data_IF_793260617580
#
_entry.id   IF_793260617580
#
_cell.length_a   1.000
_cell.length_b   1.000
_cell.length_c   1.000
_cell.angle_alpha   90.00
_cell.angle_beta   90.00
_cell.angle_gamma   90.00
#
_symmetry.space_group_name_H-M   'P 1'
#
loop_
_entity.id
_entity.type
_entity.pdbx_description
1 polymer ?
#
# COMPACT_ATOMS: atom_id res chain seq x y z
N UNK A 1 22.30 -10.52 22.29
CA UNK A 1 21.64 -9.34 22.04
C UNK A 1 22.83 -8.25 21.33
N UNK A 2 22.72 -8.09 20.32
CA UNK A 2 23.73 -7.48 19.54
C UNK A 2 23.61 -6.00 19.53
N UNK A 3 24.07 -5.12 20.84
CA UNK A 3 23.83 -3.91 20.94
C UNK A 3 24.59 -3.22 19.87
N UNK A 4 24.01 -2.76 18.68
CA UNK A 4 24.68 -1.81 17.62
C UNK A 4 25.06 -0.34 17.79
N UNK A 5 26.09 -0.21 18.57
CA UNK A 5 26.36 1.15 18.69
C UNK A 5 26.38 2.15 17.58
N UNK A 6 25.77 3.09 17.50
CA UNK A 6 26.25 3.71 16.24
C UNK A 6 27.31 4.53 16.69
N UNK A 7 28.64 4.17 15.78
CA UNK A 7 30.02 5.27 15.49
C UNK A 7 30.20 5.17 14.37
N UNK A 8 30.43 6.88 14.26
CA UNK A 8 31.06 7.59 13.07
C UNK A 8 31.88 7.00 12.06
N UNK A 9 32.81 6.46 12.71
CA UNK A 9 34.08 5.50 12.47
C UNK A 9 32.99 4.26 11.30
N UNK A 10 32.88 3.65 11.75
CA UNK A 10 32.12 2.64 11.30
C UNK A 10 31.16 2.99 9.76
N UNK A 11 30.30 4.08 10.75
CA UNK A 11 29.07 4.95 9.28
C UNK A 11 30.30 5.36 8.08
N UNK A 12 31.55 5.95 8.78
CA UNK A 12 32.16 6.53 7.24
C UNK A 12 32.73 5.45 6.57
N UNK A 13 33.20 3.94 7.14
CA UNK A 13 33.69 3.25 6.78
C UNK A 13 32.91 2.17 5.99
N UNK A 14 31.59 2.28 5.68
CA UNK A 14 30.88 1.68 5.22
C UNK A 14 30.36 2.30 4.44
N UNK A 15 29.59 3.68 4.61
CA UNK A 15 29.15 4.44 3.17
C UNK A 15 30.52 4.49 2.38
N UNK A 16 32.09 4.20 2.56
CA UNK A 16 33.36 4.19 1.12
C UNK A 16 32.89 2.59 0.91
N UNK A 17 32.21 2.17 1.65
CA UNK A 17 32.51 0.54 1.40
C UNK A 17 31.62 0.53 -0.33
N UNK A 18 32.31 -0.55 -0.75
CA UNK A 18 31.23 -1.20 -2.31
C UNK A 18 31.17 -3.20 -1.74
N UNK A 19 30.30 -3.21 -0.94
CA UNK A 19 30.25 -4.79 -0.79
C UNK A 19 30.09 -6.00 -2.42
N UNK A 20 30.65 -6.95 -2.28
CA UNK A 20 30.11 -7.61 -3.79
C UNK A 20 28.46 -8.17 -3.94
N UNK A 21 28.08 -8.82 -2.40
CA UNK A 21 27.41 -9.21 -2.12
C UNK A 21 26.48 -8.81 -1.91
N UNK A 22 24.71 -9.78 -2.25
CA UNK A 22 23.34 -8.67 -1.74
C UNK A 22 23.30 -8.72 -0.44
N UNK A 23 23.54 -9.81 0.68
CA UNK A 23 23.57 -9.59 2.09
C UNK A 23 24.70 -8.78 2.73
N UNK A 24 25.59 -8.38 2.53
CA UNK A 24 26.09 -7.48 2.75
C UNK A 24 26.19 -6.31 2.04
N UNK A 25 25.49 -6.07 1.02
CA UNK A 25 24.84 -4.87 0.48
C UNK A 25 23.64 -4.13 1.30
N UNK A 26 22.95 -5.21 2.14
CA UNK A 26 21.86 -5.22 2.76
C UNK A 26 22.21 -4.56 4.23
N UNK A 27 23.21 -5.41 4.97
CA UNK A 27 23.55 -5.16 6.35
C UNK A 27 23.97 -3.80 6.20
N UNK A 28 25.10 -2.81 4.68
CA UNK A 28 25.25 -1.73 4.83
C UNK A 28 23.97 -0.78 4.64
N UNK A 29 23.18 -1.39 3.76
CA UNK A 29 21.73 -0.12 3.52
C UNK A 29 21.18 -0.01 5.22
N UNK A 30 20.80 -1.29 6.02
CA UNK A 30 20.48 -0.95 7.05
C UNK A 30 21.21 0.10 7.54
N UNK A 31 22.12 -0.45 7.82
CA UNK A 31 23.07 0.54 9.05
C UNK A 31 23.14 2.10 8.29
N UNK A 32 23.48 2.45 6.97
CA UNK A 32 24.11 3.85 6.78
C UNK A 32 22.00 4.15 7.12
N UNK A 33 20.70 3.61 6.67
CA UNK A 33 19.96 4.11 6.61
C UNK A 33 19.01 4.61 7.97
N UNK A 34 19.38 3.78 9.07
CA UNK A 34 19.16 3.68 10.57
C UNK A 34 20.11 4.86 11.03
N UNK A 35 21.58 4.67 11.20
CA UNK A 35 22.08 6.13 11.54
C UNK A 35 22.70 7.54 10.74
N UNK A 36 22.18 7.51 9.58
CA UNK A 36 21.85 8.54 9.06
C UNK A 36 21.25 9.64 9.61
N UNK A 37 21.20 11.67 9.35
CA UNK A 37 19.78 12.53 9.61
C UNK A 37 19.13 11.75 8.38
N UNK A 38 17.64 12.28 8.78
CA UNK A 38 16.82 11.73 8.09
C UNK A 38 16.45 10.03 6.99
N UNK A 39 17.24 9.21 7.33
CA UNK A 39 17.39 8.40 6.97
C UNK A 39 17.90 8.17 5.37
N UNK A 40 18.38 9.05 4.94
CA UNK A 40 19.11 9.11 3.65
C UNK A 40 20.25 8.46 3.22
N UNK A 41 20.84 7.60 4.46
CA UNK A 41 22.13 7.61 4.26
C UNK A 41 23.53 8.21 3.89
N UNK A 42 23.48 9.36 3.87
CA UNK A 42 24.19 10.47 3.84
C UNK A 42 25.22 10.92 4.86
N UNK A 43 24.67 11.70 5.72
CA UNK A 43 25.21 12.55 7.26
C UNK A 43 25.00 11.59 8.18
N UNK A 44 26.09 11.65 9.25
CA UNK A 44 26.08 10.83 10.52
C UNK A 44 25.19 11.72 11.55
N UNK A 45 23.75 10.46 12.11
CA UNK A 45 23.35 11.43 13.19
C UNK A 45 24.13 11.69 14.35
N UNK A 46 24.78 12.82 14.80
CA UNK A 46 25.44 12.66 15.90
C UNK A 46 24.37 12.29 16.94
N UNK A 47 24.60 11.86 18.32
CA UNK A 47 23.83 11.45 19.33
C UNK A 47 22.69 10.95 19.13
N UNK A 48 22.42 9.85 17.96
CA UNK A 48 21.31 9.24 17.62
C UNK A 48 20.70 8.28 18.24
N UNK A 49 20.05 7.84 19.27
CA UNK A 49 19.46 7.14 20.17
C UNK A 49 19.06 5.92 19.44
N UNK A 50 19.21 5.84 18.35
CA UNK A 50 18.07 4.84 17.23
C UNK A 50 19.03 3.55 17.45
N UNK A 51 17.99 2.32 17.18
CA UNK A 51 19.06 0.78 16.98
C UNK A 51 18.40 0.33 16.25
N UNK A 52 19.35 -0.81 15.78
CA UNK A 52 18.27 -1.87 14.64
C UNK A 52 17.36 -2.82 14.81
N UNK A 53 17.63 -3.09 16.40
CA UNK A 53 16.57 -4.03 16.86
C UNK A 53 15.04 -3.78 16.46
N UNK A 54 14.46 -2.82 16.38
CA UNK A 54 12.96 -2.90 16.22
C UNK A 54 12.92 -3.27 14.95
N UNK A 55 13.84 -2.69 13.85
CA UNK A 55 13.96 -2.78 11.78
C UNK A 55 14.00 -5.23 12.20
N UNK A 56 15.12 -5.24 12.63
CA UNK A 56 15.41 -6.52 12.87
C UNK A 56 14.64 -7.48 12.96
N UNK A 57 13.94 -7.17 14.32
CA UNK A 57 12.61 -7.71 15.22
C UNK A 57 11.56 -7.72 13.92
N UNK A 58 10.85 -7.12 13.17
CA UNK A 58 10.50 -7.28 12.00
C UNK A 58 10.38 -7.99 10.84
N UNK A 59 11.56 -8.35 10.30
CA UNK A 59 11.86 -8.66 9.33
C UNK A 59 11.05 -9.89 8.87
N UNK A 60 11.02 -11.05 10.06
CA UNK A 60 10.42 -12.13 9.72
C UNK A 60 8.71 -12.44 9.06
N UNK A 61 8.53 -11.43 9.57
CA UNK A 61 7.00 -10.71 9.69
C UNK A 61 6.79 -9.89 7.99
N UNK A 62 7.91 -9.09 8.05
CA UNK A 62 7.98 -8.70 6.60
C UNK A 62 8.08 -9.24 5.30
N UNK A 63 8.93 -10.48 5.49
CA UNK A 63 9.26 -11.17 4.42
C UNK A 63 8.35 -12.53 4.71
N UNK A 64 7.85 -12.98 5.39
CA UNK A 64 5.99 -13.55 5.23
C UNK A 64 5.03 -12.92 4.09
N UNK A 65 5.15 -11.60 4.99
CA UNK A 65 4.19 -10.89 4.09
C UNK A 65 4.52 -10.11 2.42
N UNK A 66 5.70 -10.48 2.08
CA UNK A 66 6.51 -10.52 0.95
C UNK A 66 6.65 -11.54 -0.08
N UNK A 67 5.79 -12.85 0.66
CA UNK A 67 5.64 -13.91 0.02
C UNK A 67 4.91 -14.04 -1.06
N UNK A 68 5.32 -13.98 -2.90
CA UNK A 68 4.54 -13.81 -4.00
C UNK A 68 4.58 -12.61 -4.45
N UNK A 69 5.53 -11.80 -3.41
CA UNK A 69 5.36 -10.11 -4.30
C UNK A 69 6.63 -10.31 -5.31
N UNK A 70 6.31 -9.00 -6.61
CA UNK A 70 7.55 -8.97 -7.56
C UNK A 70 7.92 -7.79 -7.30
N UNK A 71 9.30 -7.65 -6.94
CA UNK A 71 9.59 -6.27 -6.97
C UNK A 71 10.71 -5.79 -7.96
N UNK A 72 10.30 -4.88 -8.85
CA UNK A 72 10.80 -4.20 -10.05
C UNK A 72 11.46 -2.61 -9.47
N UNK A 73 12.23 -2.61 -10.31
CA UNK A 73 12.97 -1.15 -10.55
C UNK A 73 12.79 -0.92 -12.25
N UNK A 74 11.93 -0.13 -12.30
CA UNK A 74 11.30 0.36 -13.43
C UNK A 74 10.18 1.63 -13.41
N UNK A 75 10.58 2.29 -15.24
CA UNK A 75 9.41 3.32 -14.84
C UNK A 75 8.18 3.05 -14.70
N UNK A 76 7.63 3.48 -14.05
CA UNK A 76 5.88 3.16 -13.99
C UNK A 76 5.23 3.27 -14.69
N UNK A 77 5.37 3.96 -15.95
CA UNK A 77 4.51 3.55 -17.30
C UNK A 77 4.92 2.20 -18.02
N UNK A 78 6.22 2.10 -17.94
CA UNK A 78 6.41 0.41 -18.35
C UNK A 78 5.59 -0.78 -17.74
N UNK A 79 5.67 -0.44 -15.86
CA UNK A 79 5.40 -1.15 -15.03
C UNK A 79 3.61 -1.50 -15.11
N UNK A 80 2.74 -0.20 -15.84
CA UNK A 80 1.83 -0.05 -15.92
C UNK A 80 1.00 -1.06 -17.57
N UNK A 81 1.96 -1.01 -18.58
CA UNK A 81 1.84 -1.35 -19.56
C UNK A 81 1.96 -2.79 -19.48
N UNK A 82 2.76 -3.31 -19.02
CA UNK A 82 3.46 -4.97 -18.52
C UNK A 82 2.40 -5.60 -17.64
N UNK A 83 1.58 -4.98 -16.74
CA UNK A 83 0.85 -5.49 -15.94
C UNK A 83 -0.98 -5.37 -16.13
N UNK A 84 -1.32 -4.76 -16.96
CA UNK A 84 -2.41 -3.99 -17.35
C UNK A 84 -3.53 -4.82 -18.20
N UNK A 85 -4.57 -5.61 -17.25
CA UNK A 85 -5.47 -6.33 -17.91
C UNK A 85 -6.65 -5.79 -17.24
N UNK A 86 -7.75 -6.30 -17.14
CA UNK A 86 -9.55 -6.20 -16.61
C UNK A 86 -9.57 -6.65 -15.40
N UNK A 87 -8.78 -7.66 -14.79
CA UNK A 87 -8.42 -7.79 -13.30
C UNK A 87 -7.65 -7.47 -12.52
N UNK A 88 -6.83 -6.54 -13.21
CA UNK A 88 -5.26 -6.18 -12.18
C UNK A 88 -6.04 -4.49 -11.72
N UNK A 89 -5.40 -4.38 -10.16
CA UNK A 89 -5.90 -3.41 -9.69
C UNK A 89 -4.28 -2.84 -9.51
N UNK A 90 -4.52 -1.27 -9.90
CA UNK A 90 -3.22 0.02 -9.65
C UNK A 90 -3.49 0.77 -8.49
N UNK A 91 -2.23 0.33 -7.14
CA UNK A 91 -2.30 1.83 -6.44
C UNK A 91 -1.31 2.29 -6.57
N UNK A 92 -1.40 3.95 -7.19
CA UNK A 92 -0.48 5.02 -8.00
C UNK A 92 0.20 5.93 -7.26
N UNK A 93 1.32 5.87 -6.29
CA UNK A 93 1.69 7.19 -5.98
C UNK A 93 2.47 8.04 -5.90
N UNK A 94 2.31 8.25 -6.72
CA UNK A 94 3.98 9.15 -7.97
C UNK A 94 4.15 10.26 -6.69
N UNK A 95 5.26 10.35 -7.19
CA UNK A 95 6.31 11.92 -6.39
C UNK A 95 5.19 12.96 -6.57
N UNK A 96 4.84 14.23 -5.93
CA UNK A 96 3.84 14.69 -6.27
C UNK A 96 4.65 15.93 -7.14
N UNK A 97 3.90 16.54 -8.22
CA UNK A 97 4.36 17.46 -9.18
C UNK A 97 4.55 19.05 -8.81
N UNK A 98 3.99 19.02 -7.28
CA UNK A 98 3.76 20.49 -7.33
C UNK A 98 5.05 20.42 -5.32
N UNK A 99 5.37 19.06 -5.13
CA UNK A 99 6.35 19.17 -4.10
C UNK A 99 7.72 20.01 -4.17
N UNK A 100 8.21 20.42 -3.30
CA UNK A 100 9.69 21.22 -3.43
C UNK A 100 10.47 20.40 -2.48
N UNK A 101 11.64 20.73 -2.18
CA UNK A 101 12.93 20.37 -1.26
C UNK A 101 13.52 19.17 -1.90
N UNK A 102 13.46 18.42 -1.03
CA UNK A 102 14.19 16.91 -1.21
C UNK A 102 13.46 16.02 -1.80
N UNK A 103 11.85 16.02 -2.03
CA UNK A 103 10.86 15.08 -3.06
C UNK A 103 10.78 15.89 -4.22
N UNK A 104 11.47 17.02 -4.82
CA UNK A 104 10.97 17.69 -6.27
C UNK A 104 11.45 16.61 -7.38
N UNK A 105 10.62 16.46 -7.74
CA UNK A 105 10.37 15.81 -9.27
C UNK A 105 10.39 16.70 -10.61
N UNK A 106 10.90 15.79 -11.76
CA UNK A 106 10.77 16.50 -13.20
C UNK A 106 9.20 16.13 -13.85
N UNK A 107 8.47 14.97 -12.52
CA UNK A 107 6.88 14.24 -12.87
C UNK A 107 6.01 15.50 -13.63
N UNK A 108 5.85 15.44 -14.33
CA UNK A 108 4.42 15.99 -14.70
C UNK A 108 3.50 15.76 -14.20
N UNK A 109 2.15 16.42 -14.18
CA UNK A 109 0.83 16.20 -13.65
C UNK A 109 0.30 15.62 -15.09
N UNK A 110 0.84 15.77 -16.10
CA UNK A 110 0.25 15.83 -17.42
C UNK A 110 0.79 13.87 -17.90
N UNK A 111 1.95 13.69 -17.52
CA UNK A 111 2.90 12.32 -17.69
C UNK A 111 1.86 11.54 -16.30
N UNK A 112 1.38 11.72 -15.41
CA UNK A 112 0.66 10.91 -14.53
C UNK A 112 -0.63 10.60 -15.15
N UNK A 113 -1.02 11.73 -15.63
CA UNK A 113 -2.40 11.97 -16.53
C UNK A 113 -2.49 10.98 -17.99
N UNK A 114 -1.59 10.87 -18.84
CA UNK A 114 -1.90 10.10 -19.91
C UNK A 114 -1.48 8.57 -19.90
N UNK A 115 -0.80 8.59 -18.38
CA UNK A 115 -0.91 6.95 -17.62
C UNK A 115 -2.04 5.92 -17.61
N UNK A 116 -2.30 6.75 -16.56
CA UNK A 116 -3.56 6.13 -16.20
C UNK A 116 -4.86 6.45 -16.90
N UNK A 117 -5.37 7.46 -17.94
CA UNK A 117 -6.21 7.48 -19.00
C UNK A 117 -6.18 6.07 -19.71
N UNK A 118 -4.82 5.20 -19.69
CA UNK A 118 -5.24 4.10 -21.12
C UNK A 118 -5.32 2.89 -20.20
N UNK A 119 -5.39 3.07 -19.04
CA UNK A 119 -5.76 1.87 -17.84
C UNK A 119 -6.97 1.30 -18.10
N UNK A 120 -6.91 -0.44 -18.51
CA UNK A 120 -7.87 -1.10 -18.80
C UNK A 120 -8.66 -1.38 -17.14
N UNK A 121 -7.38 -2.26 -16.63
CA UNK A 121 -7.70 -2.63 -15.05
C UNK A 121 -8.31 -1.54 -14.45
N UNK A 122 -8.73 -1.47 -13.12
CA UNK A 122 -8.65 -0.34 -12.33
C UNK A 122 -7.88 0.36 -11.28
N UNK A 123 -7.93 1.39 -11.29
CA UNK A 123 -6.67 1.83 -10.18
C UNK A 123 -7.44 3.45 -9.07
N UNK A 124 -6.22 3.32 -8.21
CA UNK A 124 -6.77 4.40 -6.85
C UNK A 124 -5.17 5.29 -7.34
N UNK A 125 -5.02 6.45 -7.24
CA UNK A 125 -4.04 7.52 -7.58
C UNK A 125 -4.35 8.39 -6.67
N UNK A 126 -2.64 8.71 -5.90
CA UNK A 126 -2.79 9.53 -4.55
C UNK A 126 -2.22 10.95 -5.20
N UNK A 127 -2.67 12.14 -4.83
CA UNK A 127 -2.16 13.67 -5.43
C UNK A 127 -2.20 14.81 -4.79
N UNK A 128 -1.75 15.52 -4.68
CA UNK A 128 -2.25 16.92 -3.99
C UNK A 128 -3.71 17.91 -3.77
N UNK A 129 -4.28 18.00 -3.02
CA UNK A 129 -5.71 18.90 -3.24
C UNK A 129 -4.97 19.96 -3.54
N UNK A 130 -4.70 20.10 -5.16
CA UNK A 130 -4.59 21.53 -5.38
C UNK A 130 -5.63 21.46 -7.25
N UNK A 131 -5.61 22.68 -7.32
CA UNK A 131 -6.23 22.92 -8.87
C UNK A 131 -6.29 22.45 -10.01
N UNK A 132 -4.98 22.74 -10.40
CA UNK A 132 -3.97 21.49 -11.14
C UNK A 132 -4.50 19.86 -11.49
N UNK A 133 -4.36 19.04 -10.23
CA UNK A 133 -4.64 18.13 -10.25
C UNK A 133 -6.37 17.69 -10.00
N UNK A 134 -6.79 18.92 -9.63
CA UNK A 134 -8.73 18.84 -9.76
C UNK A 134 -9.06 18.84 -10.86
N UNK A 135 -8.16 19.54 -12.18
CA UNK A 135 -8.53 20.20 -13.63
C UNK A 135 -8.32 19.06 -14.59
N UNK A 136 -6.96 18.93 -13.96
CA UNK A 136 -6.50 17.62 -15.16
C UNK A 136 -7.20 15.75 -15.13
N UNK A 137 -7.88 15.92 -13.47
CA UNK A 137 -8.90 14.56 -13.65
C UNK A 137 -10.20 14.77 -13.41
N UNK A 138 -10.40 15.58 -14.36
CA UNK A 138 -11.90 16.26 -14.20
C UNK A 138 -12.81 15.10 -15.03
N UNK A 139 -13.88 14.59 -14.59
CA UNK A 139 -14.44 13.63 -15.10
C UNK A 139 -14.24 11.95 -14.82
N UNK A 140 -12.75 11.76 -13.86
CA UNK A 140 -12.93 10.54 -12.54
C UNK A 140 -13.83 10.88 -11.91
N UNK A 141 -13.11 9.80 -10.85
CA UNK A 141 -14.01 9.53 -9.50
C UNK A 141 -12.88 10.28 -8.33
N UNK A 142 -13.20 11.61 -7.67
CA UNK A 142 -12.58 12.00 -6.76
C UNK A 142 -13.14 12.06 -5.46
N UNK A 143 -12.21 11.77 -4.72
CA UNK A 143 -12.35 11.89 -2.95
C UNK A 143 -11.33 12.52 -2.04
N UNK A 144 -11.54 13.34 -1.40
CA UNK A 144 -10.70 14.36 -0.75
C UNK A 144 -10.30 12.99 0.62
N UNK A 145 -9.35 13.38 0.81
CA UNK A 145 -8.88 13.02 2.37
C UNK A 145 -8.25 13.63 2.75
N UNK A 146 -8.11 14.05 4.66
CA UNK A 146 -7.70 15.18 5.21
C UNK A 146 -5.88 13.83 6.01
N UNK A 147 -5.26 14.27 5.47
CA UNK A 147 -3.96 14.26 6.06
C UNK A 147 -3.15 14.58 6.44
N UNK A 148 -3.02 14.21 7.97
CA UNK A 148 -2.31 15.09 9.11
C UNK A 148 -0.42 14.70 8.86
N UNK A 149 -0.18 15.93 8.12
CA UNK A 149 1.59 15.69 7.59
C UNK A 149 2.37 16.37 9.27
N UNK A 150 3.17 15.30 10.04
CA UNK A 150 3.91 15.72 11.49
C UNK A 150 5.54 15.95 11.01
N UNK A 151 5.32 16.35 9.89
CA UNK A 151 7.14 16.20 8.95
C UNK A 151 7.63 17.96 9.38
N UNK A 152 6.80 18.94 10.11
CA UNK A 152 6.91 20.13 10.56
C UNK A 152 6.60 20.28 11.74
N UNK A 153 7.14 19.39 12.88
CA UNK A 153 6.23 19.71 14.45
C UNK A 153 6.28 20.82 14.70
N UNK A 154 6.73 21.78 14.51
CA UNK A 154 6.90 23.24 14.95
C UNK A 154 5.08 23.92 14.12
N UNK A 155 4.49 23.57 12.77
CA UNK A 155 3.86 24.10 12.16
C UNK A 155 2.77 22.84 11.57
N UNK A 156 2.10 21.79 12.18
CA UNK A 156 1.09 21.02 11.70
C UNK A 156 0.37 21.61 10.73
N UNK A 157 0.19 21.03 9.46
CA UNK A 157 -0.55 21.63 8.46
C UNK A 157 -1.37 20.56 8.15
N UNK A 158 -2.71 20.53 8.10
CA UNK A 158 -3.28 19.56 7.32
C UNK A 158 -3.53 19.85 5.66
N UNK A 159 -2.98 18.93 5.24
CA UNK A 159 -2.59 19.50 3.92
C UNK A 159 -4.09 18.27 3.10
N UNK A 160 -4.86 18.64 2.17
CA UNK A 160 -5.55 17.74 1.30
C UNK A 160 -5.28 16.79 0.45
N UNK A 161 -5.36 15.60 0.54
CA UNK A 161 -4.93 14.80 -1.04
C UNK A 161 -6.21 14.20 -1.20
N UNK A 162 -6.01 13.98 -2.55
CA UNK A 162 -7.20 13.38 -3.61
C UNK A 162 -6.67 12.17 -3.88
N UNK A 163 -7.59 11.18 -3.53
CA UNK A 163 -8.08 9.84 -3.93
C UNK A 163 -8.69 9.94 -5.69
N UNK A 164 -7.88 9.52 -6.20
CA UNK A 164 -8.38 9.83 -7.80
C UNK A 164 -8.53 8.18 -8.38
N UNK A 165 -10.35 7.91 -8.94
CA UNK A 165 -10.20 6.54 -9.42
C UNK A 165 -10.83 6.86 -10.72
N UNK A 166 -10.68 5.19 -11.51
CA UNK A 166 -11.50 5.22 -12.71
C UNK A 166 -12.69 4.25 -12.71
N UNK A 167 -13.37 4.14 -11.37
CA UNK A 167 -14.11 3.57 -10.85
C UNK A 167 -15.04 4.57 -9.42
N UNK A 168 -16.55 3.78 -9.51
CA UNK A 168 -16.68 4.45 -8.12
C UNK A 168 -16.02 4.02 -6.98
N UNK A 169 -15.44 5.09 -5.98
CA UNK A 169 -15.69 4.97 -4.72
C UNK A 169 -16.67 4.76 -3.77
N UNK A 170 -16.67 3.78 -2.95
CA UNK A 170 -17.19 4.05 -1.79
C UNK A 170 -16.77 4.10 -0.49
N UNK A 171 -17.76 4.76 0.17
CA UNK A 171 -17.06 4.83 1.77
C UNK A 171 -17.41 4.04 2.08
N UNK A 172 -15.57 3.86 3.59
CA UNK A 172 -15.76 2.73 3.87
C UNK A 172 -16.80 2.36 4.82
N UNK A 173 -17.57 1.67 4.97
CA UNK A 173 -18.56 1.42 5.93
C UNK A 173 -17.94 1.25 7.29
N UNK A 174 -18.00 2.35 8.31
CA UNK A 174 -18.07 1.91 9.72
C UNK A 174 -18.82 0.36 10.22
N UNK A 175 -19.64 -0.05 9.15
CA UNK A 175 -20.52 -1.33 9.43
C UNK A 175 -20.15 -2.42 8.73
N UNK A 176 -18.64 -2.37 9.02
CA UNK A 176 -17.80 -4.29 8.13
C UNK A 176 -18.81 -4.96 8.00
N UNK A 177 -19.94 -5.46 9.19
CA UNK A 177 -21.18 -6.47 9.23
C UNK A 177 -21.65 -6.66 8.16
N UNK A 178 -22.63 -5.18 7.76
CA UNK A 178 -23.15 -4.88 6.57
C UNK A 178 -22.82 -5.42 5.24
N UNK A 179 -21.60 -4.75 4.78
CA UNK A 179 -20.68 -5.04 3.91
C UNK A 179 -21.10 -6.70 3.97
N UNK A 180 -20.12 -7.50 4.65
CA UNK A 180 -19.98 -9.06 5.00
C UNK A 180 -21.19 -10.07 4.67
N UNK A 181 -22.94 -9.02 4.59
CA UNK A 181 -24.01 -9.69 4.78
C UNK A 181 -24.66 -9.57 3.23
N UNK A 182 -23.94 -8.65 2.52
CA UNK A 182 -24.48 -8.18 1.46
C UNK A 182 -23.34 -8.53 1.00
N UNK A 183 -22.53 -9.19 0.87
CA UNK A 183 -21.53 -10.45 -0.19
C UNK A 183 -21.69 -11.69 0.03
N UNK A 184 -22.44 -11.78 1.65
CA UNK A 184 -22.57 -13.23 1.66
C UNK A 184 -24.04 -13.35 1.10
N UNK A 185 -24.84 -12.67 0.71
CA UNK A 185 -26.25 -12.61 -0.04
C UNK A 185 -26.11 -12.87 -1.74
N UNK A 186 -25.05 -12.30 -2.08
CA UNK A 186 -24.87 -12.23 -3.50
C UNK A 186 -23.92 -14.24 -3.75
N UNK A 187 -23.27 -14.21 -2.57
CA UNK A 187 -22.76 -15.39 -2.59
C UNK A 187 -24.07 -16.49 -2.96
N UNK A 188 -24.57 -16.54 -1.90
CA UNK A 188 -25.88 -16.80 -1.77
C UNK A 188 -27.15 -16.97 -2.65
N UNK A 189 -26.97 -16.33 -3.30
CA UNK A 189 -28.11 -15.74 -4.88
C UNK A 189 -27.00 -16.64 -5.95
N UNK A 190 -25.86 -16.63 -5.71
CA UNK A 190 -24.90 -17.31 -6.98
C UNK A 190 -24.92 -19.12 -6.65
N UNK A 191 -24.38 -19.47 -4.90
CA UNK A 191 -24.59 -20.78 -4.59
C UNK A 191 -26.25 -21.20 -4.72
N UNK A 192 -26.99 -20.49 -4.80
CA UNK A 192 -28.29 -20.79 -5.49
C UNK A 192 -29.05 -21.53 -6.64
N UNK A 193 -28.18 -21.29 -7.40
CA UNK A 193 -27.99 -21.55 -8.73
C UNK A 193 -27.46 -22.97 -8.73
N UNK A 194 -26.90 -23.72 -7.63
CA UNK A 194 -25.95 -24.92 -8.22
C UNK A 194 -26.83 -26.17 -7.02
N UNK A 195 -26.91 -27.01 -8.11
CA UNK A 195 -27.49 -28.73 -7.77
C UNK A 195 -27.05 -29.21 -6.55
N UNK A 196 -28.18 -29.43 -5.73
CA UNK A 196 -27.94 -29.71 -4.51
C UNK A 196 -27.57 -31.20 -4.49
N UNK A 197 -27.24 -32.21 -5.35
CA UNK A 197 -26.08 -33.16 -5.40
C UNK A 197 -24.77 -32.41 -5.09
N UNK A 198 -23.87 -31.57 -5.21
CA UNK A 198 -23.05 -30.92 -5.78
C UNK A 198 -22.81 -30.48 -4.10
N UNK A 199 -23.35 -29.89 -3.32
CA UNK A 199 -22.92 -29.19 -2.05
C UNK A 199 -23.06 -30.32 -1.06
N UNK A 200 -23.80 -31.49 -1.22
CA UNK A 200 -23.91 -32.93 -0.32
C UNK A 200 -22.13 -33.22 -0.45
N UNK A 201 -22.00 -33.45 -1.82
CA UNK A 201 -20.05 -33.65 -2.27
C UNK A 201 -19.38 -33.72 -1.51
N UNK A 202 -19.41 -32.10 -1.38
CA UNK A 202 -18.30 -31.03 -0.73
C UNK A 202 -17.80 -32.08 0.80
N UNK A 203 -16.38 -31.96 0.88
CA UNK A 203 -16.43 -32.70 2.40
C UNK A 203 -16.22 -31.25 3.42
N UNK A 204 -16.36 -31.41 4.63
CA UNK A 204 -16.65 -30.35 5.69
C UNK A 204 -17.70 -29.36 5.54
N UNK A 205 -17.32 -28.92 4.34
CA UNK A 205 -18.27 -27.90 3.64
C UNK A 205 -20.23 -27.91 4.20
N UNK A 206 -21.15 -29.10 4.42
CA UNK A 206 -22.41 -29.65 4.50
C UNK A 206 -22.28 -29.42 5.62
N UNK A 207 -22.03 -29.78 6.84
CA UNK A 207 -21.68 -29.34 8.02
C UNK A 207 -22.08 -28.07 8.53
N UNK A 208 -21.22 -27.65 8.16
CA UNK A 208 -21.27 -25.87 8.25
C UNK A 208 -22.84 -24.80 8.24
N UNK A 209 -23.43 -25.66 6.60
CA UNK A 209 -24.68 -25.31 5.87
C UNK A 209 -25.74 -25.48 6.84
N UNK A 210 -25.64 -26.65 7.12
CA UNK A 210 -27.02 -27.50 7.86
C UNK A 210 -26.61 -26.54 9.15
N UNK A 211 -25.92 -26.18 9.79
CA UNK A 211 -25.68 -25.65 11.17
C UNK A 211 -26.29 -24.39 11.56
N UNK A 212 -25.78 -23.70 9.90
CA UNK A 212 -26.41 -22.20 10.16
C UNK A 212 -27.74 -21.87 9.49
N UNK A 213 -28.00 -22.67 8.60
CA UNK A 213 -29.57 -22.59 7.98
C UNK A 213 -30.61 -22.76 8.97
N UNK A 214 -30.31 -24.00 10.36
CA UNK A 214 -31.05 -23.77 11.20
C UNK A 214 -31.53 -23.12 12.37
N UNK A 215 -29.98 -22.20 12.16
CA UNK A 215 -29.56 -21.03 12.85
C UNK A 215 -30.88 -19.88 12.58
N UNK A 216 -30.65 -19.76 10.71
CA UNK A 216 -31.66 -18.64 10.22
C UNK A 216 -33.08 -18.75 10.64
N UNK A 217 -33.37 -19.78 10.78
CA UNK A 217 -34.64 -20.46 10.28
C UNK A 217 -35.30 -19.98 12.00
N UNK A 218 -34.63 -20.58 13.21
CA UNK A 218 -35.17 -20.29 14.02
C UNK A 218 -34.79 -18.88 14.39
N UNK A 219 -33.93 -17.86 13.73
CA UNK A 219 -33.89 -15.92 14.27
C UNK A 219 -35.19 -15.30 12.89
N UNK A 220 -36.17 -16.17 12.36
CA UNK A 220 -37.21 -15.63 11.41
C UNK A 220 -38.44 -16.02 12.24
N UNK A 221 -38.00 -16.75 12.90
CA UNK A 221 -39.91 -17.38 13.90
C UNK A 221 -39.96 -16.32 15.07
N UNK A 222 -39.28 -15.52 15.66
CA UNK A 222 -39.45 -14.02 16.55
C UNK A 222 -39.96 -13.15 15.51
#
# INVERSE_FOLDING_TARGET
>A
MLVVIPLRKIFERLKASSPGGLLENFHRFLYLNAFSASSTGTDFSEGSKRTLEPKIARMDRLAERLKGVEITSSDFREVIDQHDGPGTFFYIDPPYPTQQGALKTDLKTSDIVEAVKKIRGKFILSLPDDKETREAFRGFEIQKVSVRRTMNMANPHVDGELLIANFRMVAKSEDTGRIAASVESVVWEAVGELDHGFLESLPDGGAAYWTERKRLESATSE
#
